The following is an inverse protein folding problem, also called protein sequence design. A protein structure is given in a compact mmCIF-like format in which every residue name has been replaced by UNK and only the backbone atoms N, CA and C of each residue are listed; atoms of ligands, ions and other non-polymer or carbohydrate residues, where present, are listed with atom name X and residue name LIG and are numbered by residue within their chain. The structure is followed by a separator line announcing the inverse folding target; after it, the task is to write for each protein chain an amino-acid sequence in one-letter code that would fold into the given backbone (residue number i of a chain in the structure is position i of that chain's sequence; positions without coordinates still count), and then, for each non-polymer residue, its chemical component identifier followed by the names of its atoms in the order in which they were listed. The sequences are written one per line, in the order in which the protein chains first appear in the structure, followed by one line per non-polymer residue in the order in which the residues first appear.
data_IF_630948851156
#
_entry.id   IF_630948851156
#
_cell.length_a   1.000
_cell.length_b   1.000
_cell.length_c   1.000
_cell.angle_alpha   90.00
_cell.angle_beta   90.00
_cell.angle_gamma   90.00
#
_symmetry.space_group_name_H-M   'P 1'
#
loop_
_entity.id
_entity.type
_entity.pdbx_description
1 polymer ?
#
# COMPACT_ATOMS: atom_id res chain seq x y z
N UNK A 1 16.08 12.61 33.52
CA UNK A 1 15.19 11.03 33.82
C UNK A 1 13.90 10.91 33.44
N UNK A 2 13.86 9.86 32.27
CA UNK A 2 12.90 9.82 31.62
C UNK A 2 13.11 8.74 30.76
N UNK A 3 13.63 7.53 30.80
CA UNK A 3 13.91 6.49 29.66
C UNK A 3 13.61 5.16 30.36
N UNK A 4 12.68 5.07 31.03
CA UNK A 4 12.45 3.68 31.59
C UNK A 4 10.74 3.17 31.45
N UNK A 5 10.20 3.65 30.12
CA UNK A 5 9.07 3.88 30.26
C UNK A 5 8.48 2.49 28.92
N UNK A 6 9.44 2.21 27.73
CA UNK A 6 8.83 1.86 26.72
C UNK A 6 9.56 -0.22 26.33
N UNK A 7 9.84 -0.64 27.97
CA UNK A 7 10.17 -1.74 27.66
C UNK A 7 9.17 -2.42 28.71
N UNK A 8 8.48 -1.89 29.71
CA UNK A 8 6.87 -2.66 30.34
C UNK A 8 5.75 -1.69 29.39
N UNK A 9 5.67 -1.80 27.95
CA UNK A 9 4.66 -1.55 27.26
C UNK A 9 4.48 -2.73 26.48
N UNK A 10 5.26 -3.34 26.08
CA UNK A 10 5.56 -4.43 25.28
C UNK A 10 4.69 -5.34 25.88
N UNK A 11 4.44 -5.96 26.42
CA UNK A 11 4.43 -7.20 27.12
C UNK A 11 2.79 -6.92 27.41
N UNK A 12 2.66 -5.87 27.79
CA UNK A 12 0.82 -5.61 28.29
C UNK A 12 0.37 -5.08 26.39
N UNK A 13 0.85 -5.20 25.51
CA UNK A 13 0.46 -5.26 23.93
C UNK A 13 -0.01 -5.86 23.70
N UNK A 14 0.97 -7.19 24.08
CA UNK A 14 1.47 -8.71 23.39
C UNK A 14 -0.32 -9.48 24.24
N UNK A 15 -0.24 -9.30 25.54
CA UNK A 15 -1.73 -9.69 26.11
C UNK A 15 -2.84 -9.15 25.74
N UNK A 16 -2.91 -7.91 25.68
CA UNK A 16 -4.00 -7.34 24.96
C UNK A 16 -4.59 -7.81 23.40
N UNK A 17 -3.22 -8.01 22.92
CA UNK A 17 -3.86 -8.98 21.21
C UNK A 17 -3.83 -10.73 21.13
N UNK A 18 -3.58 -11.06 22.40
CA UNK A 18 -3.97 -12.33 22.53
C UNK A 18 -5.58 -12.38 23.25
N UNK A 19 -6.02 -11.31 23.83
CA UNK A 19 -7.45 -10.88 24.55
C UNK A 19 -8.35 -10.51 23.67
N UNK A 20 -7.88 -9.50 22.52
CA UNK A 20 -8.62 -9.22 20.83
C UNK A 20 -8.69 -10.58 20.34
N UNK A 21 -7.45 -11.32 20.03
CA UNK A 21 -7.54 -12.89 19.60
C UNK A 21 -8.65 -13.72 19.62
N UNK A 22 -8.62 -13.57 20.69
CA UNK A 22 -9.43 -14.79 21.66
C UNK A 22 -10.78 -13.94 21.45
N UNK A 23 -10.96 -13.10 21.66
CA UNK A 23 -12.27 -12.70 21.40
C UNK A 23 -13.30 -12.38 19.75
N UNK A 24 -12.13 -12.37 18.85
CA UNK A 24 -12.27 -12.86 17.27
C UNK A 24 -12.39 -14.17 17.53
N UNK A 25 -12.01 -15.09 18.03
CA UNK A 25 -12.21 -16.75 17.85
C UNK A 25 -13.54 -16.94 18.21
N UNK A 26 -14.01 -16.60 19.42
CA UNK A 26 -15.34 -17.07 19.86
C UNK A 26 -16.64 -16.36 19.65
N UNK A 27 -16.44 -15.42 18.11
CA UNK A 27 -17.80 -14.75 17.60
C UNK A 27 -18.10 -15.26 16.36
N UNK A 28 -18.04 -16.51 16.29
CA UNK A 28 -18.65 -17.64 15.10
C UNK A 28 -18.82 -17.32 13.82
N UNK A 29 -17.78 -16.35 12.97
CA UNK A 29 -17.28 -16.24 11.77
C UNK A 29 -16.85 -17.52 11.42
N UNK A 30 -17.56 -18.38 10.30
CA UNK A 30 -17.25 -19.08 9.23
C UNK A 30 -15.65 -18.92 8.96
N UNK A 31 -14.55 -19.61 9.86
CA UNK A 31 -13.45 -19.47 9.54
C UNK A 31 -13.28 -20.61 8.00
N UNK A 32 -13.50 -19.84 6.79
CA UNK A 32 -13.53 -20.66 5.32
C UNK A 32 -11.55 -20.78 5.66
N UNK A 33 -11.02 -21.99 5.63
CA UNK A 33 -9.75 -22.25 5.55
C UNK A 33 -9.44 -22.78 4.39
N UNK A 34 -9.40 -21.51 3.93
CA UNK A 34 -8.34 -21.31 2.55
C UNK A 34 -6.94 -21.89 2.21
N UNK A 35 -6.42 -23.02 1.43
CA UNK A 35 -5.46 -23.54 1.32
C UNK A 35 -4.45 -22.29 1.65
N UNK A 36 -3.81 -22.40 2.88
CA UNK A 36 -2.60 -21.96 2.90
C UNK A 36 -1.16 -21.99 1.35
N UNK A 37 -2.04 -21.03 0.71
CA UNK A 37 -0.82 -20.83 -0.14
C UNK A 37 0.28 -19.50 0.34
N UNK A 38 1.66 -20.08 0.09
CA UNK A 38 2.88 -19.00 0.49
C UNK A 38 2.64 -17.43 0.04
N UNK A 39 2.57 -17.30 -0.74
CA UNK A 39 2.12 -16.05 -1.35
C UNK A 39 0.33 -15.53 -1.58
N UNK A 40 0.08 -14.14 -0.49
CA UNK A 40 -1.21 -13.84 -0.66
C UNK A 40 -1.86 -12.84 -1.86
N UNK A 41 -0.64 -12.48 -2.74
CA UNK A 41 -1.12 -12.24 -4.16
C UNK A 41 0.17 -12.36 -5.27
N UNK A 42 -0.26 -13.24 -6.48
CA UNK A 42 0.40 -13.17 -7.15
C UNK A 42 0.47 -12.87 -8.76
N UNK A 43 1.24 -12.54 -9.19
CA UNK A 43 0.95 -11.83 -10.91
C UNK A 43 2.00 -12.22 -11.49
N UNK A 44 1.58 -13.26 -12.62
CA UNK A 44 2.34 -14.22 -13.94
C UNK A 44 2.01 -13.58 -15.07
N UNK A 45 3.28 -12.96 -16.35
CA UNK A 45 3.66 -12.81 -17.45
C UNK A 45 2.32 -11.76 -17.40
N UNK A 46 2.15 -10.61 -16.47
CA UNK A 46 1.10 -9.51 -17.03
C UNK A 46 0.98 -8.38 -17.43
N UNK A 47 0.27 -8.53 -18.96
CA UNK A 47 0.40 -7.51 -19.86
C UNK A 47 -0.91 -6.70 -19.33
N UNK A 48 -0.69 -5.16 -19.68
CA UNK A 48 -1.56 -4.35 -19.71
C UNK A 48 -1.48 -3.25 -20.44
N UNK A 49 -2.39 -2.51 -21.34
CA UNK A 49 -2.39 -0.97 -21.62
C UNK A 49 -3.81 -0.38 -22.04
N UNK A 50 -3.38 0.70 -21.79
CA UNK A 50 -4.83 1.92 -22.48
C UNK A 50 -4.81 2.07 -23.34
N UNK A 51 -5.55 1.67 -24.24
CA UNK A 51 -5.68 1.96 -25.67
C UNK A 51 -4.51 1.15 -26.30
N UNK A 52 -3.89 1.87 -26.77
CA UNK A 52 -2.95 1.77 -27.38
C UNK A 52 -1.60 1.84 -27.11
N UNK A 53 -1.37 2.39 -25.16
CA UNK A 53 -0.65 3.07 -24.98
C UNK A 53 0.30 1.57 -23.91
N UNK A 54 0.76 0.94 -24.10
CA UNK A 54 1.58 -0.61 -23.14
C UNK A 54 2.05 0.19 -21.81
N UNK A 55 1.65 -0.15 -20.87
CA UNK A 55 1.97 0.24 -19.64
C UNK A 55 2.43 -0.57 -18.80
N UNK A 56 2.29 -2.19 -18.66
CA UNK A 56 2.79 -3.36 -18.20
C UNK A 56 3.05 -4.05 -18.95
N UNK A 57 4.29 -4.73 -19.12
CA UNK A 57 4.92 -5.98 -20.03
C UNK A 57 5.60 -7.31 -19.34
N UNK A 58 4.94 -8.13 -19.26
CA UNK A 58 5.55 -9.33 -18.99
C UNK A 58 5.68 -9.23 -17.64
N UNK A 59 4.89 -8.58 -16.37
CA UNK A 59 5.41 -8.65 -15.40
C UNK A 59 5.21 -10.01 -13.86
N UNK A 60 6.09 -10.45 -13.76
CA UNK A 60 5.71 -11.75 -12.39
C UNK A 60 6.09 -10.89 -10.89
N UNK A 61 5.38 -10.81 -10.29
CA UNK A 61 6.06 -10.45 -8.79
C UNK A 61 5.01 -11.18 -8.17
N UNK A 62 5.57 -11.75 -6.54
CA UNK A 62 4.95 -12.82 -5.47
C UNK A 62 4.96 -11.85 -4.08
N UNK A 63 3.87 -12.03 -3.72
CA UNK A 63 3.59 -10.89 -1.94
C UNK A 63 3.13 -12.34 -1.24
N UNK A 64 4.31 -12.80 -0.36
CA UNK A 64 4.32 -13.56 0.45
C UNK A 64 3.33 -13.03 1.89
N UNK A 65 2.65 -14.23 2.19
CA UNK A 65 1.63 -13.45 3.46
C UNK A 65 2.68 -13.03 4.64
N UNK A 66 1.74 -11.64 5.17
CA UNK A 66 2.48 -11.62 6.21
C UNK A 66 3.14 -10.40 6.51
N UNK A 67 4.05 -10.30 5.05
CA UNK A 67 5.31 -9.18 4.67
C UNK A 67 4.66 -7.86 4.18
N UNK A 68 5.75 -7.10 4.40
CA UNK A 68 5.21 -5.63 3.98
C UNK A 68 6.27 -5.65 2.38
N UNK A 69 5.82 -5.40 1.18
CA UNK A 69 6.36 -5.57 -0.21
C UNK A 69 6.19 -4.06 -0.80
N UNK A 70 7.22 -3.69 -1.11
CA UNK A 70 6.97 -2.10 -1.82
C UNK A 70 7.53 -2.59 -3.07
N UNK A 71 6.41 -1.86 -4.08
CA UNK A 71 7.01 -1.30 -5.48
C UNK A 71 7.01 0.44 -5.74
N UNK A 72 8.77 0.33 -6.18
CA UNK A 72 9.25 1.34 -6.51
C UNK A 72 9.68 1.46 -7.93
N UNK A 73 9.86 2.96 -7.77
CA UNK A 73 10.05 3.67 -9.43
C UNK A 73 9.13 4.75 -10.18
N UNK A 74 10.01 5.28 -11.00
CA UNK A 74 9.79 6.62 -11.58
C UNK A 74 7.78 6.97 -11.64
N UNK A 75 7.74 8.06 -12.01
CA UNK A 75 6.47 8.52 -12.56
C UNK A 75 5.93 7.79 -12.98
N UNK A 76 4.71 7.28 -13.89
CA UNK A 76 3.98 6.66 -14.63
C UNK A 76 4.81 5.16 -14.92
N UNK A 77 5.41 4.76 -14.15
CA UNK A 77 6.72 2.82 -14.48
C UNK A 77 4.71 2.13 -14.76
N UNK A 78 3.53 2.61 -14.04
CA UNK A 78 2.76 1.63 -13.57
C UNK A 78 2.48 1.12 -12.34
N UNK A 79 3.12 1.84 -11.66
CA UNK A 79 2.93 1.23 -10.13
C UNK A 79 1.45 1.18 -9.67
N UNK A 80 0.34 1.83 -9.55
CA UNK A 80 -0.58 2.46 -9.70
C UNK A 80 -1.55 1.40 -10.12
N UNK A 81 -1.22 1.22 -11.72
CA UNK A 81 -1.89 0.05 -12.67
C UNK A 81 -1.83 -1.12 -11.62
N UNK A 82 -1.00 -1.45 -10.98
CA UNK A 82 -0.33 -3.26 -10.07
C UNK A 82 -1.68 -2.77 -9.58
N UNK A 83 -1.70 -2.37 -8.80
CA UNK A 83 -2.73 -2.08 -7.67
C UNK A 83 -4.24 -2.09 -8.16
N UNK A 84 -4.62 -1.60 -9.27
CA UNK A 84 -5.76 -1.49 -10.07
C UNK A 84 -6.38 -2.74 -10.26
N UNK A 85 -4.93 -3.73 -10.97
CA UNK A 85 -4.92 -5.13 -11.42
C UNK A 85 -5.36 -5.58 -10.17
N UNK A 86 -4.51 -6.02 -9.28
CA UNK A 86 -4.59 -6.39 -7.47
C UNK A 86 -6.20 -6.23 -7.26
N UNK A 87 -6.85 -4.62 -6.90
CA UNK A 87 -7.90 -4.59 -6.94
C UNK A 87 -9.11 -4.86 -7.94
N UNK A 88 -8.70 -5.48 -9.07
CA UNK A 88 -9.78 -5.97 -10.16
C UNK A 88 -10.62 -4.88 -10.49
N UNK A 89 -10.07 -3.82 -9.90
CA UNK A 89 -10.83 -2.62 -10.93
C UNK A 89 -10.49 -2.40 -12.22
N UNK A 90 -9.19 -3.12 -13.15
CA UNK A 90 -9.08 -3.39 -14.59
C UNK A 90 -8.98 -4.72 -14.50
N UNK A 91 -8.82 -4.84 -15.78
CA UNK A 91 -8.79 -6.40 -16.29
C UNK A 91 -7.07 -6.24 -17.04
N UNK A 92 -6.61 -7.26 -17.08
CA UNK A 92 -5.15 -7.77 -17.84
C UNK A 92 -5.47 -8.03 -19.14
N UNK A 93 -4.67 -7.84 -19.76
CA UNK A 93 -4.58 -8.23 -21.33
C UNK A 93 -3.98 -9.37 -21.72
N UNK A 94 -3.25 -10.12 -20.96
CA UNK A 94 -2.88 -11.16 -21.08
C UNK A 94 -2.32 -11.43 -19.53
N UNK A 95 -2.06 -12.73 -19.44
CA UNK A 95 -1.60 -13.31 -17.86
C UNK A 95 -2.70 -13.32 -16.42
N UNK A 96 -1.91 -13.71 -15.42
CA UNK A 96 -2.93 -13.16 -14.25
C UNK A 96 -2.52 -12.84 -13.04
N UNK A 97 -3.75 -12.13 -12.30
CA UNK A 97 -3.21 -12.16 -11.05
C UNK A 97 -4.36 -12.60 -9.94
N UNK A 98 -3.38 -13.22 -9.23
CA UNK A 98 -4.00 -13.92 -8.00
C UNK A 98 -4.19 -13.25 -6.70
N UNK A 99 -5.10 -13.72 -5.99
CA UNK A 99 -5.50 -12.62 -4.20
C UNK A 99 -6.35 -14.00 -3.63
N UNK A 100 -5.24 -14.40 -2.67
CA UNK A 100 -5.51 -15.99 -1.93
C UNK A 100 -5.92 -17.45 -2.83
N UNK A 101 -5.13 -17.25 -4.16
CA UNK A 101 -5.00 -18.52 -5.05
C UNK A 101 -6.74 -18.19 -5.70
N UNK A 102 -7.39 -17.51 -5.61
CA UNK A 102 -8.47 -16.77 -6.58
C UNK A 102 -8.04 -15.72 -7.98
N UNK A 103 -8.13 -16.18 -8.90
CA UNK A 103 -8.05 -15.37 -10.04
C UNK A 103 -8.75 -14.11 -10.52
N UNK A 104 -8.18 -12.55 -10.29
CA UNK A 104 -8.94 -11.71 -9.84
C UNK A 104 -9.85 -11.64 -11.35
N UNK A 105 -9.36 -11.36 -12.36
CA UNK A 105 -9.64 -11.10 -13.38
C UNK A 105 -10.97 -12.13 -14.26
N UNK A 106 -11.34 -13.21 -13.32
CA UNK A 106 -12.34 -14.04 -13.68
C UNK A 106 -13.20 -14.04 -12.30
N UNK A 107 -13.28 -13.11 -11.96
CA UNK A 107 -14.16 -13.10 -10.67
C UNK A 107 -15.66 -12.69 -11.19
N UNK A 108 -16.51 -12.70 -10.78
CA UNK A 108 -18.00 -12.11 -11.39
C UNK A 108 -18.17 -10.71 -10.21
N UNK A 109 -19.32 -10.11 -10.44
CA UNK A 109 -19.25 -8.93 -9.55
C UNK A 109 -19.13 -9.24 -7.83
N UNK A 110 -20.12 -10.34 -7.60
CA UNK A 110 -20.30 -11.15 -6.36
C UNK A 110 -19.06 -11.78 -5.66
N UNK A 111 -18.48 -12.27 -6.64
CA UNK A 111 -16.95 -12.92 -6.58
C UNK A 111 -15.72 -11.41 -6.04
N UNK A 112 -16.38 -10.35 -6.99
CA UNK A 112 -14.87 -9.43 -6.55
C UNK A 112 -15.37 -8.29 -5.02
N UNK A 113 -16.84 -8.39 -4.72
CA UNK A 113 -17.02 -7.71 -3.39
C UNK A 113 -16.42 -8.92 -2.52
N UNK A 114 -16.54 -9.70 -2.73
CA UNK A 114 -16.03 -10.59 -1.69
C UNK A 114 -14.49 -10.44 -1.59
N UNK A 115 -14.00 -10.70 -2.43
CA UNK A 115 -12.49 -10.66 -2.75
C UNK A 115 -12.33 -8.88 -2.09
N UNK A 116 -12.56 -7.39 -2.15
CA UNK A 116 -12.29 -6.35 -1.94
C UNK A 116 -13.19 -6.77 -0.28
N UNK A 117 -13.89 -7.25 0.54
CA UNK A 117 -14.02 -7.30 1.73
C UNK A 117 -12.90 -7.23 2.40
N UNK A 118 -11.93 -8.27 2.10
CA UNK A 118 -10.68 -8.58 2.45
C UNK A 118 -9.43 -8.33 1.96
N UNK A 119 -9.68 -6.82 1.55
CA UNK A 119 -8.61 -5.60 1.16
C UNK A 119 -9.30 -4.27 1.88
N UNK A 120 -7.90 -3.66 1.98
CA UNK A 120 -7.68 -2.48 2.08
C UNK A 120 -6.84 -1.54 1.71
N UNK A 121 -7.45 -0.51 1.28
CA UNK A 121 -6.80 0.45 0.40
C UNK A 121 -6.65 1.70 0.51
N UNK A 122 -5.32 2.25 1.48
CA UNK A 122 -5.21 4.05 1.03
C UNK A 122 -4.69 4.07 -0.02
N UNK A 123 -5.44 5.13 -0.76
CA UNK A 123 -5.75 6.07 -1.63
C UNK A 123 -4.34 7.63 -2.18
N UNK A 124 -4.05 7.80 -3.02
CA UNK A 124 -2.93 8.97 -3.20
C UNK A 124 -3.22 10.03 -1.69
N UNK A 125 -4.69 10.19 -2.06
CA UNK A 125 -5.19 11.76 -1.40
C UNK A 125 -5.92 11.27 -0.54
N UNK A 126 -6.02 9.66 0.02
CA UNK A 126 -6.82 9.69 1.55
C UNK A 126 -8.14 9.22 1.24
N UNK A 127 -8.71 9.93 -0.23
CA UNK A 127 -9.69 10.07 -0.59
C UNK A 127 -11.28 10.07 0.72
N UNK A 128 -11.30 10.56 1.65
CA UNK A 128 -11.84 10.56 2.94
C UNK A 128 -13.23 11.50 2.39
N UNK A 129 -14.57 11.27 2.79
CA UNK A 129 -15.81 11.53 2.56
C UNK A 129 -15.79 12.67 3.25
N UNK A 130 -15.72 14.12 2.90
CA UNK A 130 -15.71 15.32 2.71
C UNK A 130 -16.61 15.89 4.14
N UNK A 131 -18.18 15.31 3.54
CA UNK A 131 -19.22 15.66 4.72
C UNK A 131 -19.48 14.89 5.91
N UNK A 132 -18.38 13.73 6.13
CA UNK A 132 -18.96 12.90 7.22
C UNK A 132 -17.70 13.10 8.08
N UNK A 133 -17.87 13.19 9.09
CA UNK A 133 -17.01 12.88 10.21
C UNK A 133 -15.99 12.06 10.45
N UNK A 134 -14.43 12.36 10.88
CA UNK A 134 -13.70 10.78 11.24
C UNK A 134 -14.23 10.16 11.38
N UNK A 135 -15.06 10.11 12.83
CA UNK A 135 -15.67 8.44 12.97
C UNK A 135 -16.29 8.32 12.23
N UNK A 136 -17.28 9.01 11.18
CA UNK A 136 -18.36 8.21 10.08
C UNK A 136 -17.33 7.61 8.70
N UNK A 137 -16.01 8.67 7.98
CA UNK A 137 -15.56 7.65 7.55
C UNK A 137 -14.90 6.33 7.75
N UNK A 138 -14.58 5.95 8.87
CA UNK A 138 -14.14 5.09 9.37
C UNK A 138 -15.10 3.93 9.71
N UNK A 139 -16.34 4.36 10.28
CA UNK A 139 -17.60 3.71 10.45
C UNK A 139 -17.97 2.96 9.01
N UNK A 140 -17.79 3.70 7.89
CA UNK A 140 -18.47 3.65 7.16
C UNK A 140 -18.23 2.06 6.46
N UNK A 141 -17.05 1.61 6.25
CA UNK A 141 -17.12 0.12 5.64
C UNK A 141 -17.33 -1.10 6.91
N UNK A 142 -17.61 -0.56 8.18
CA UNK A 142 -18.54 -1.69 9.07
C UNK A 142 -19.50 -1.69 8.62
N UNK A 143 -20.39 -0.88 8.54
CA UNK A 143 -22.12 -0.21 8.54
C UNK A 143 -21.93 -0.98 7.34
N UNK A 144 -21.51 -0.88 6.30
CA UNK A 144 -21.89 -1.36 4.36
C UNK A 144 -21.70 -3.06 4.40
N UNK A 145 -20.58 -3.19 5.47
CA UNK A 145 -19.99 -4.88 4.69
C UNK A 145 -20.41 -5.45 6.44
N UNK A 146 -20.89 -5.37 7.07
CA UNK A 146 -20.99 -5.86 8.63
C UNK A 146 -22.75 -5.82 9.06
N UNK A 147 -23.13 -6.52 9.63
CA UNK A 147 -24.78 -6.64 10.72
C UNK A 147 -24.00 -6.52 11.98
N UNK A 148 -22.87 -5.55 12.36
CA UNK A 148 -22.46 -5.24 13.84
C UNK A 148 -24.09 -4.21 13.84
N UNK A 149 -23.82 -4.47 15.49
CA UNK A 149 -24.75 -3.53 16.64
C UNK A 149 -23.87 -1.96 16.34
N UNK A 150 -24.68 -1.08 16.04
CA UNK A 150 -23.89 0.42 16.30
C UNK A 150 -22.36 0.50 17.81
N UNK A 151 -23.46 0.02 18.36
CA UNK A 151 -22.10 0.28 19.96
C UNK A 151 -21.33 -0.62 19.51
N UNK A 152 -21.38 -2.04 18.76
CA UNK A 152 -19.47 -2.73 18.50
C UNK A 152 -18.97 -1.93 17.20
N UNK A 153 -19.71 -1.18 16.61
CA UNK A 153 -19.21 -0.33 15.13
C UNK A 153 -18.48 0.99 16.15
N UNK A 154 -19.22 1.47 17.24
CA UNK A 154 -18.73 2.57 17.99
C UNK A 154 -17.19 2.30 18.56
N UNK A 155 -17.80 1.29 19.05
CA UNK A 155 -16.20 0.72 19.89
C UNK A 155 -15.10 0.02 18.77
N UNK A 156 -15.47 -0.43 17.93
CA UNK A 156 -14.33 -0.46 16.75
C UNK A 156 -13.66 0.40 16.34
N UNK A 157 -14.28 1.32 15.58
CA UNK A 157 -14.16 2.97 15.37
C UNK A 157 -12.92 3.29 16.02
N UNK A 158 -13.47 3.73 17.59
CA UNK A 158 -12.58 4.32 18.54
C UNK A 158 -11.19 3.50 18.63
N UNK A 159 -10.98 1.75 18.49
CA UNK A 159 -10.30 1.71 18.90
C UNK A 159 -9.45 1.50 17.11
N UNK A 160 -9.77 1.38 16.13
CA UNK A 160 -9.08 1.92 15.27
C UNK A 160 -8.60 3.40 14.56
N UNK A 161 -9.30 4.12 15.25
CA UNK A 161 -8.64 5.49 15.57
C UNK A 161 -7.79 5.87 16.96
N UNK A 162 -7.87 5.12 17.51
CA UNK A 162 -6.88 4.74 18.62
C UNK A 162 -5.70 4.55 18.18
N UNK A 163 -5.37 3.81 17.32
CA UNK A 163 -4.18 2.62 16.64
C UNK A 163 -3.39 3.96 16.11
N UNK A 164 -4.00 4.75 15.15
CA UNK A 164 -3.96 6.16 14.64
C UNK A 164 -3.24 7.30 15.07
N UNK A 165 -3.96 7.07 16.60
CA UNK A 165 -3.82 8.43 17.37
C UNK A 165 -4.57 9.58 17.48
N UNK A 166 -5.97 9.34 16.67
CA UNK A 166 -7.05 10.50 16.58
C UNK A 166 -8.14 10.08 17.26
N UNK A 167 -8.01 9.06 18.10
CA UNK A 167 -9.66 8.56 18.82
C UNK A 167 -9.89 10.33 19.12
N UNK A 168 -9.69 11.34 20.07
CA UNK A 168 -10.11 12.38 20.88
C UNK A 168 -10.77 13.36 19.10
N UNK A 169 -9.72 13.17 18.21
CA UNK A 169 -10.53 13.55 16.71
C UNK A 169 -11.70 13.19 16.36
N UNK A 170 -12.66 12.46 16.74
CA UNK A 170 -13.07 11.25 16.21
C UNK A 170 -14.20 12.30 15.23
N UNK A 171 -14.82 13.73 15.94
CA UNK A 171 -16.11 14.37 15.78
C UNK A 171 -15.28 15.40 15.02
N UNK A 172 -14.56 15.55 14.71
CA UNK A 172 -14.16 16.68 13.23
C UNK A 172 -14.26 15.86 12.21
N UNK A 173 -14.06 16.89 11.03
CA UNK A 173 -14.69 16.52 9.94
C UNK A 173 -12.90 16.47 8.96
N UNK A 174 -12.48 16.03 7.73
CA UNK A 174 -11.55 15.93 7.37
C UNK A 174 -11.19 17.67 6.95
N UNK A 175 -12.29 18.63 6.51
CA UNK A 175 -11.47 20.00 6.22
C UNK A 175 -10.99 20.83 7.58
N UNK A 176 -11.33 19.91 8.88
CA UNK A 176 -11.06 20.85 10.14
C UNK A 176 -9.42 19.79 10.75
N UNK A 177 -8.93 19.53 10.04
CA UNK A 177 -7.27 18.78 10.27
C UNK A 177 -6.50 18.41 9.20
N UNK A 178 -4.93 18.67 10.07
CA UNK A 178 -4.02 18.34 8.77
C UNK A 178 -3.65 17.42 8.14
N UNK A 179 -2.95 16.98 7.09
CA UNK A 179 -3.15 16.54 5.58
C UNK A 179 -2.82 15.13 6.11
N UNK A 180 -1.36 15.40 7.36
CA UNK A 180 -0.74 13.95 7.93
C UNK A 180 -2.20 13.26 8.99
N UNK A 181 -2.65 14.17 9.49
CA UNK A 181 -4.04 13.34 9.95
C UNK A 181 -5.33 12.95 9.06
N UNK A 182 -5.49 13.74 8.52
CA UNK A 182 -6.24 12.92 7.75
C UNK A 182 -5.62 11.18 6.12
N UNK A 183 -4.62 11.65 6.51
CA UNK A 183 -3.90 10.28 5.96
C UNK A 183 -3.80 9.24 6.96
N UNK A 184 -3.74 9.62 8.20
CA UNK A 184 -3.74 8.69 9.33
C UNK A 184 -5.54 8.08 9.61
N UNK A 185 -6.12 8.69 9.28
CA UNK A 185 -7.79 8.60 9.20
C UNK A 185 -8.24 7.55 8.10
N UNK A 186 -7.49 8.25 6.68
CA UNK A 186 -8.05 7.10 5.76
C UNK A 186 -6.91 5.56 5.98
N UNK A 187 -5.99 6.04 6.80
CA UNK A 187 -5.23 4.47 7.20
C UNK A 187 -6.17 3.78 8.24
N UNK A 188 -6.58 4.24 9.08
CA UNK A 188 -7.76 3.62 10.03
C UNK A 188 -8.90 3.03 9.28
N UNK A 189 -9.68 3.80 8.13
CA UNK A 189 -10.29 3.15 7.19
C UNK A 189 -10.19 1.73 6.45
N UNK A 190 -8.91 1.92 6.46
CA UNK A 190 -8.37 1.34 5.48
C UNK A 190 -8.21 -0.40 5.96
N UNK A 191 -8.12 -0.38 7.29
CA UNK A 191 -7.67 -1.74 8.53
C UNK A 191 -9.46 -1.65 9.03
N UNK A 192 -10.45 -0.97 8.99
CA UNK A 192 -11.80 -0.54 9.76
C UNK A 192 -12.22 -2.65 9.83
N UNK A 193 -11.84 -3.60 8.62
CA UNK A 193 -12.73 -4.44 8.42
C UNK A 193 -11.69 -5.72 8.42
N UNK A 194 -10.24 -5.56 8.81
CA UNK A 194 -9.30 -6.26 9.75
C UNK A 194 -8.91 -7.16 8.54
N UNK A 195 -8.48 -6.23 7.17
CA UNK A 195 -8.14 -7.10 6.02
C UNK A 195 -6.84 -7.92 5.83
N UNK A 196 -7.01 -9.07 5.26
CA UNK A 196 -5.40 -9.25 4.77
C UNK A 196 -4.66 -9.11 3.81
N UNK A 197 -5.00 -8.58 2.85
CA UNK A 197 -4.77 -7.20 1.95
C UNK A 197 -4.51 -6.21 2.21
N UNK A 198 -3.41 -4.98 2.57
CA UNK A 198 -3.30 -3.35 2.71
C UNK A 198 -2.51 -3.50 1.69
N UNK A 199 -3.29 -2.26 0.78
CA UNK A 199 -2.23 -1.50 -0.58
C UNK A 199 -2.58 0.13 -0.05
N UNK A 200 -1.29 0.65 -0.18
CA UNK A 200 -0.95 1.87 0.23
C UNK A 200 -0.23 2.22 -1.37
N UNK A 201 -0.78 3.42 -1.59
CA UNK A 201 -0.78 4.26 -2.88
C UNK A 201 -0.30 5.60 -2.78
N UNK A 202 1.00 5.92 -2.88
CA UNK A 202 1.96 7.05 -2.18
C UNK A 202 1.61 7.49 -0.69
N UNK A 203 1.46 6.54 0.22
CA UNK A 203 1.65 7.08 1.33
C UNK A 203 1.98 7.86 2.57
N UNK A 204 2.88 8.27 1.47
CA UNK A 204 4.28 9.57 2.61
C UNK A 204 3.77 10.99 1.36
N UNK A 205 3.22 10.86 -0.38
CA UNK A 205 3.87 11.93 -0.86
C UNK A 205 2.41 13.17 -0.17
N UNK A 206 3.31 14.73 -0.25
CA UNK A 206 2.69 15.74 0.44
C UNK A 206 3.08 15.57 1.68
N UNK A 207 3.74 14.86 2.59
CA UNK A 207 4.03 15.02 3.41
C UNK A 207 5.37 15.33 4.17
N UNK A 208 5.50 16.56 5.38
CA UNK A 208 6.56 16.71 5.82
C UNK A 208 7.13 15.45 6.48
N UNK A 209 8.59 15.78 6.94
CA UNK A 209 9.73 14.67 6.90
C UNK A 209 9.09 14.08 8.08
N UNK A 210 8.84 14.34 9.15
CA UNK A 210 8.41 13.97 10.34
C UNK A 210 7.54 13.29 10.00
N UNK A 211 5.77 13.96 9.52
CA UNK A 211 4.76 13.35 9.37
C UNK A 211 5.17 12.06 8.01
N UNK A 212 6.17 12.04 7.63
CA UNK A 212 6.63 10.81 6.90
C UNK A 212 7.01 9.43 7.96
N UNK A 213 8.31 10.25 8.52
CA UNK A 213 8.39 8.80 9.37
C UNK A 213 7.50 8.25 10.64
N UNK A 214 6.62 9.28 10.94
CA UNK A 214 5.42 8.68 11.64
C UNK A 214 4.44 7.96 10.82
N UNK A 215 3.99 8.34 9.65
CA UNK A 215 3.43 7.68 8.84
C UNK A 215 4.18 5.91 8.37
N UNK A 216 4.99 6.06 8.21
CA UNK A 216 6.43 4.74 7.83
C UNK A 216 5.59 3.90 9.02
N UNK A 217 6.40 4.43 10.35
CA UNK A 217 6.28 3.59 11.89
C UNK A 217 4.67 3.13 12.09
N UNK A 218 3.99 4.02 11.86
CA UNK A 218 2.62 3.12 11.61
C UNK A 218 2.05 2.13 10.90
N UNK A 219 2.54 2.44 9.88
CA UNK A 219 2.31 1.02 8.77
C UNK A 219 2.91 0.09 8.80
N UNK A 220 4.07 -0.23 9.17
CA UNK A 220 5.10 -1.07 9.71
C UNK A 220 4.56 -1.72 11.59
N UNK A 221 4.02 -1.02 12.43
CA UNK A 221 3.65 -1.40 13.59
C UNK A 221 2.01 -2.27 13.21
N UNK A 222 1.23 -1.76 11.95
CA UNK A 222 0.02 -2.12 11.54
C UNK A 222 -0.03 -3.53 10.97
N UNK A 223 1.15 -3.53 10.15
CA UNK A 223 1.08 -4.76 9.52
C UNK A 223 1.64 -6.02 10.57
N UNK A 224 2.64 -5.65 11.47
CA UNK A 224 3.29 -6.57 12.53
C UNK A 224 2.07 -6.88 13.07
N UNK A 225 1.37 -5.76 14.02
CA UNK A 225 -0.23 -6.12 14.56
C UNK A 225 -1.08 -7.08 14.05
N UNK A 226 -1.61 -7.01 12.49
CA UNK A 226 -2.39 -7.59 12.20
C UNK A 226 -2.03 -8.55 11.66
N UNK A 227 -1.13 -9.05 11.11
CA UNK A 227 0.02 -9.85 10.55
C UNK A 227 -0.72 -9.82 9.35
N UNK A 228 -1.07 -8.89 8.73
CA UNK A 228 -2.08 -8.78 7.06
C UNK A 228 -0.52 -8.61 5.83
N UNK A 229 -0.97 -9.27 4.95
CA UNK A 229 -0.07 -8.42 3.77
C UNK A 229 -0.21 -7.54 3.74
N UNK A 230 0.79 -6.12 3.48
CA UNK A 230 1.37 -5.15 2.80
C UNK A 230 1.57 -4.77 1.51
N UNK A 231 1.32 -4.14 0.44
CA UNK A 231 1.74 -3.83 -1.04
C UNK A 231 1.61 -2.40 -0.92
N UNK A 232 3.31 -1.70 -0.59
CA UNK A 232 3.53 -0.38 -0.92
C UNK A 232 3.79 0.35 -1.53
N UNK A 233 3.20 1.12 -2.05
CA UNK A 233 3.77 2.12 -3.57
C UNK A 233 4.39 3.15 -3.30
N UNK A 234 5.64 3.29 -3.68
CA UNK A 234 6.38 4.90 -3.33
C UNK A 234 7.03 4.80 -4.41
N UNK A 235 7.63 6.65 -3.78
CA UNK A 235 8.93 6.33 -4.86
C UNK A 235 10.31 7.59 -3.90
N UNK A 236 9.84 7.16 -2.24
CA UNK A 236 10.04 7.75 -0.98
C UNK A 236 10.59 6.51 -0.16
N UNK A 237 12.18 6.78 -1.01
CA UNK A 237 13.50 5.51 -0.66
C UNK A 237 13.84 5.17 0.75
N UNK A 238 14.26 6.23 1.29
CA UNK A 238 14.21 6.11 2.81
C UNK A 238 13.59 5.73 3.74
N UNK A 239 11.95 5.98 3.76
CA UNK A 239 11.07 5.40 4.35
C UNK A 239 10.42 3.98 4.03
N UNK A 240 10.70 3.95 2.84
CA UNK A 240 10.13 2.47 2.43
C UNK A 240 11.43 1.71 2.81
N UNK A 241 12.15 2.04 2.78
CA UNK A 241 13.58 0.64 3.04
C UNK A 241 13.50 0.69 4.65
N UNK A 242 12.79 1.67 5.25
CA UNK A 242 13.12 1.76 6.84
C UNK A 242 12.17 0.57 7.26
N UNK A 243 10.76 0.13 6.33
CA UNK A 243 9.67 -0.45 6.86
C UNK A 243 9.75 -1.78 5.85
N UNK A 244 10.43 -1.57 4.69
CA UNK A 244 9.82 -2.48 3.68
C UNK A 244 10.72 -4.50 3.88
N UNK A 245 10.24 -5.09 3.82
CA UNK A 245 10.70 -6.61 3.54
C UNK A 245 11.26 -6.93 2.60
N UNK A 246 10.91 -6.62 1.61
CA UNK A 246 11.54 -6.90 -0.05
C UNK A 246 10.87 -5.53 -1.29
N UNK A 247 11.68 -5.13 -1.78
CA UNK A 247 11.70 -4.19 -2.92
C UNK A 247 11.55 -4.66 -4.25
N UNK A 248 10.21 -4.50 -5.07
CA UNK A 248 10.41 -3.97 -6.47
C UNK A 248 10.66 -2.77 -7.03
N UNK A 249 11.92 -3.11 -7.44
CA UNK A 249 11.91 -1.84 -9.02
C UNK A 249 11.18 -1.45 -9.79
N UNK A 250 10.42 -1.00 -10.35
CA UNK A 250 9.80 -0.71 -11.51
C UNK A 250 10.20 0.12 -12.68
N UNK A 251 10.38 0.20 -13.89
CA UNK A 251 10.84 1.24 -14.54
C UNK A 251 10.23 0.63 -16.18
N UNK A 252 10.21 1.53 -16.72
CA UNK A 252 9.04 1.37 -18.32
C UNK A 252 7.93 -0.31 -18.77
N UNK A 253 7.46 -0.58 -17.13
CA UNK A 253 6.70 -1.25 -17.18
C UNK A 253 6.83 -2.51 -16.76
N UNK A 254 8.35 -2.62 -16.58
CA UNK A 254 8.98 -3.93 -16.69
C UNK A 254 9.54 -3.91 -14.70
N UNK A 255 10.00 -5.21 -14.00
CA UNK A 255 10.84 -5.13 -12.77
C UNK A 255 12.24 -5.21 -13.84
N UNK A 256 12.97 -3.99 -12.90
CA UNK A 256 14.36 -3.89 -13.51
C UNK A 256 15.14 -4.45 -12.17
N UNK A 257 14.93 -4.70 -10.89
CA UNK A 257 15.53 -4.78 -10.00
C UNK A 257 14.58 -5.53 -9.04
N UNK A 258 15.10 -6.21 -7.89
CA UNK A 258 14.27 -7.26 -6.82
C UNK A 258 15.32 -7.09 -5.62
N UNK A 259 14.51 -7.27 -4.67
CA UNK A 259 15.55 -7.77 -3.36
C UNK A 259 15.05 -6.83 -1.84
N UNK A 260 16.05 -7.32 -0.81
CA UNK A 260 15.77 -6.73 0.51
C UNK A 260 16.35 -5.13 0.07
N UNK A 261 15.86 -4.19 1.03
CA UNK A 261 16.31 -3.26 1.57
C UNK A 261 17.67 -2.75 1.77
N UNK A 262 18.63 -4.06 2.29
CA UNK A 262 20.21 -3.94 2.12
C UNK A 262 20.80 -4.43 0.99
N UNK A 263 20.21 -5.24 0.32
CA UNK A 263 20.39 -5.78 -1.14
C UNK A 263 20.64 -4.60 -1.90
N UNK A 264 19.48 -4.04 -2.20
CA UNK A 264 19.48 -2.70 -3.02
C UNK A 264 20.41 -1.63 -2.58
N UNK A 265 20.63 -1.32 -1.50
CA UNK A 265 21.48 -0.27 -0.90
C UNK A 265 22.77 -0.44 -1.48
N UNK A 266 23.65 -1.66 -1.64
CA UNK A 266 25.10 -1.95 -2.13
C UNK A 266 24.84 -2.36 -3.87
N UNK A 267 23.12 -2.11 -4.13
CA UNK A 267 23.20 -2.72 -5.64
C UNK A 267 24.08 -1.90 -6.44
N UNK A 268 24.85 -2.62 -7.15
CA UNK A 268 25.71 -2.12 -8.50
C UNK A 268 25.14 -1.38 -9.79
N UNK A 269 23.54 -2.23 -10.07
CA UNK A 269 22.78 -1.68 -10.82
C UNK A 269 22.56 -0.21 -10.87
N UNK A 270 22.73 0.52 -12.30
CA UNK A 270 22.90 1.36 -12.86
C UNK A 270 21.42 2.19 -12.51
N UNK A 271 20.54 1.67 -12.44
CA UNK A 271 18.85 2.54 -12.56
C UNK A 271 18.89 2.31 -10.65
N UNK A 272 19.27 1.32 -10.15
CA UNK A 272 19.03 1.11 -8.53
C UNK A 272 19.56 2.03 -8.07
N UNK A 273 20.94 2.22 -8.67
CA UNK A 273 21.81 3.04 -7.89
C UNK A 273 21.91 4.88 -8.21
N UNK A 274 21.17 4.98 -9.54
CA UNK A 274 20.54 6.41 -9.60
C UNK A 274 19.67 6.71 -8.91
N UNK A 275 18.32 5.65 -8.52
CA UNK A 275 17.12 5.83 -7.77
C UNK A 275 17.35 6.40 -6.27
N UNK A 276 18.13 5.31 -6.11
CA UNK A 276 18.63 5.16 -4.16
C UNK A 276 19.41 6.30 -3.61
N UNK A 277 20.40 6.98 -4.92
CA UNK A 277 21.43 7.92 -4.41
C UNK A 277 20.58 9.47 -5.04
N UNK A 278 19.49 9.33 -5.69
CA UNK A 278 18.67 10.57 -5.87
C UNK A 278 19.89 11.01 -7.06
N UNK A 279 20.91 10.36 -8.17
CA UNK A 279 21.46 10.90 -8.97
C UNK A 279 20.90 11.34 -10.30
N UNK A 280 21.25 13.19 -10.45
CA UNK A 280 20.99 13.31 -11.70
C UNK A 280 21.02 12.64 -12.78
N UNK A 281 22.30 11.91 -13.29
CA UNK A 281 22.82 11.27 -14.25
C UNK A 281 22.53 9.86 -14.00
N UNK A 282 21.78 9.22 -15.54
CA UNK A 282 22.36 7.87 -14.78
C UNK A 282 20.59 6.96 -16.10
N UNK A 283 20.16 6.02 -16.10
CA UNK A 283 19.05 5.17 -17.20
C UNK A 283 17.79 5.94 -16.82
N UNK A 284 17.72 7.05 -16.48
CA UNK A 284 16.40 7.63 -16.44
C UNK A 284 16.97 9.08 -17.15
N UNK A 285 16.47 9.34 -18.58
CA UNK A 285 17.56 10.48 -18.74
C UNK A 285 16.68 12.06 -18.40
N UNK A 286 17.10 12.88 -17.87
CA UNK A 286 16.06 14.37 -18.22
C UNK A 286 15.66 14.10 -19.41
N UNK A 287 15.82 14.67 -20.05
CA UNK A 287 15.66 15.20 -21.91
C UNK A 287 14.43 14.19 -21.81
N UNK A 288 13.52 14.61 -21.91
CA UNK A 288 12.56 13.56 -23.09
C UNK A 288 13.13 13.25 -24.33
N UNK A 289 12.93 11.97 -24.57
CA UNK A 289 13.35 11.15 -26.09
C UNK A 289 13.06 11.83 -27.29
N UNK A 290 14.03 12.73 -28.18
CA UNK A 290 13.84 13.50 -29.12
C UNK A 290 15.11 13.96 -30.20
N UNK A 291 14.78 14.87 -30.56
CA UNK A 291 16.04 15.84 -31.34
C UNK A 291 16.82 16.01 -30.95
N UNK A 292 18.37 16.00 -31.03
CA UNK A 292 18.86 17.33 -30.21
C UNK A 292 18.63 18.01 -30.52
N UNK A 293 18.42 19.48 -29.56
CA UNK A 293 18.72 20.56 -29.35
C UNK A 293 19.66 21.60 -30.79
N UNK A 294 20.48 20.89 -31.03
CA UNK A 294 21.54 20.97 -32.20
C UNK A 294 20.75 20.79 -33.79
N UNK A 295 20.17 19.80 -33.58
CA UNK A 295 19.20 19.53 -34.99
C UNK A 295 18.11 19.80 -34.92
N UNK A 296 17.90 20.44 -34.05
CA UNK A 296 16.34 21.34 -33.91
C UNK A 296 16.65 22.83 -35.12
N UNK A 297 17.48 23.08 -34.06
CA UNK A 297 17.99 24.56 -34.52
C UNK A 297 18.79 24.70 -35.65
N UNK A 298 19.02 23.53 -36.67
CA UNK A 298 19.68 23.25 -37.94
C UNK A 298 21.09 23.60 -37.77
N UNK A 299 22.31 23.63 -36.16
CA UNK A 299 23.58 23.63 -35.67
C UNK A 299 23.98 22.23 -35.87
N UNK A 300 23.82 21.46 -36.26
CA UNK A 300 24.31 20.02 -36.83
C UNK A 300 25.35 20.23 -38.16
N UNK A 301 26.77 20.03 -37.50
CA UNK A 301 27.40 20.05 -38.31
C UNK A 301 27.39 19.46 -39.39
N UNK A 302 27.43 20.08 -40.37
CA UNK A 302 27.85 19.46 -41.95
C UNK A 302 29.26 18.88 -42.02
N UNK A 303 29.59 17.46 -41.92
CA UNK A 303 30.69 16.42 -42.51
C UNK A 303 30.12 15.84 -43.83
#
# INVERSE_FOLDING_TARGET
MCCSDASERLPKLRRAKQALWLLHYNTGFPKTEYPLVPNLVEIRDLEFAYGDRKILSNLRMDFPRGKLIAVMGGSGCGKTTVLRLIGGQIRPQRGEVRVGGEAVHKLNTEGLYRLRRRMGMLFQFGALFTDLTIFENVAFPLREHTNLSEELIRNLVLMKLNAVGLRNASKLKPGEISGGMARRVAVARAIALDPELIMYDEPFAGLDPISMGLTASLIRNLNDALGSTSILVSHDVNETFAIADYVYFMSAGKIVAEGTPAELRVSTDPYVKQFVNAEPDGPVPFHYPGKSLADDLGLGTQR
#
